data_IF_907229698293
#
_entry.id   IF_907229698293
#
_cell.length_a   1.000
_cell.length_b   1.000
_cell.length_c   1.000
_cell.angle_alpha   90.00
_cell.angle_beta   90.00
_cell.angle_gamma   90.00
#
_symmetry.space_group_name_H-M   'P 1'
#
loop_
_entity.id
_entity.type
_entity.pdbx_description
1 polymer ?
#
# COMPACT_ATOMS: atom_id res chain seq x y z
N UNK A 1 -6.89 51.98 50.88
CA UNK A 1 -6.01 51.65 50.66
C UNK A 1 -6.44 50.16 49.65
N UNK A 2 -7.81 49.21 50.59
CA UNK A 2 -8.36 48.64 49.52
C UNK A 2 -9.22 48.83 48.47
N UNK A 3 -9.63 50.00 48.17
CA UNK A 3 -10.44 50.33 46.94
C UNK A 3 -9.38 50.75 45.92
N UNK A 4 -8.64 51.39 45.97
CA UNK A 4 -6.80 51.25 45.54
C UNK A 4 -6.72 49.98 44.77
N UNK A 5 -6.33 49.12 45.38
CA UNK A 5 -5.83 48.05 45.24
C UNK A 5 -7.33 47.10 44.15
N UNK A 6 -8.61 47.59 44.53
CA UNK A 6 -9.79 46.82 43.75
C UNK A 6 -9.57 47.55 42.28
N UNK A 7 -9.27 48.70 42.28
CA UNK A 7 -9.48 49.28 41.08
C UNK A 7 -8.39 48.72 40.40
N UNK A 8 -6.84 48.84 40.65
CA UNK A 8 -5.67 48.21 39.73
C UNK A 8 -6.42 46.70 39.50
N UNK A 9 -6.60 46.02 39.87
CA UNK A 9 -7.33 44.50 39.60
C UNK A 9 -7.67 44.76 38.43
N UNK A 10 -8.96 46.09 38.46
CA UNK A 10 -9.51 46.00 37.48
C UNK A 10 -9.56 46.63 36.33
N UNK A 11 -8.68 47.37 36.47
CA UNK A 11 -7.90 48.02 35.37
C UNK A 11 -6.99 46.40 34.49
N UNK A 12 -6.17 46.03 35.29
CA UNK A 12 -5.35 44.82 35.10
C UNK A 12 -6.15 43.47 34.21
N UNK A 13 -7.37 43.42 34.85
CA UNK A 13 -8.32 42.79 33.49
C UNK A 13 -9.01 43.06 32.32
N UNK A 14 -9.23 44.81 32.37
CA UNK A 14 -9.74 44.98 31.23
C UNK A 14 -8.28 44.85 30.08
N UNK A 15 -6.98 45.18 30.74
CA UNK A 15 -6.54 44.86 29.52
C UNK A 15 -5.97 43.62 29.04
N UNK A 16 -5.89 42.45 30.03
CA UNK A 16 -6.18 41.28 29.50
C UNK A 16 -7.17 40.70 28.88
N UNK A 17 -8.08 40.98 28.60
CA UNK A 17 -9.44 40.78 28.00
C UNK A 17 -9.59 42.00 26.47
N UNK A 18 -8.70 42.62 25.97
CA UNK A 18 -8.39 43.71 25.22
C UNK A 18 -7.27 42.43 24.08
N UNK A 19 -6.23 42.06 25.12
CA UNK A 19 -4.71 41.48 24.50
C UNK A 19 -5.06 40.11 23.93
N UNK A 20 -5.94 39.52 24.47
CA UNK A 20 -6.23 38.02 24.64
C UNK A 20 -6.95 37.28 23.34
N UNK A 21 -7.47 37.87 22.84
CA UNK A 21 -8.59 37.40 21.49
C UNK A 21 -6.93 37.93 20.56
N UNK A 22 -6.39 38.89 20.19
CA UNK A 22 -5.76 39.17 19.77
C UNK A 22 -4.43 38.06 19.52
N UNK A 23 -3.60 37.57 20.65
CA UNK A 23 -2.77 36.92 21.24
C UNK A 23 -3.06 35.21 20.70
N UNK A 24 -4.48 34.93 21.22
CA UNK A 24 -5.26 33.45 20.71
C UNK A 24 -5.52 33.52 19.02
N UNK A 25 -5.45 34.50 18.62
CA UNK A 25 -5.44 34.95 17.29
C UNK A 25 -4.58 34.56 16.00
N UNK A 26 -3.36 34.80 16.98
CA UNK A 26 -2.11 34.45 16.29
C UNK A 26 -1.25 32.90 16.92
N UNK A 27 -1.80 32.39 17.50
CA UNK A 27 -1.75 31.14 18.09
C UNK A 27 -2.37 30.45 16.99
N UNK A 28 -3.08 30.84 17.23
CA UNK A 28 -4.46 29.53 16.49
C UNK A 28 -4.30 30.00 14.95
N UNK A 29 -3.79 30.93 13.97
CA UNK A 29 -3.26 31.12 13.04
C UNK A 29 -2.15 30.15 12.68
N UNK A 30 -1.10 30.56 13.87
CA UNK A 30 0.09 29.48 13.91
C UNK A 30 0.16 28.38 13.85
N UNK A 31 -0.96 27.87 14.69
CA UNK A 31 -1.71 26.31 14.90
C UNK A 31 -2.47 25.71 13.18
N UNK A 32 -2.80 26.60 12.65
CA UNK A 32 -3.35 25.78 11.78
C UNK A 32 -2.88 25.95 10.30
N UNK A 33 -1.57 26.93 10.37
CA UNK A 33 -0.57 26.71 9.69
C UNK A 33 0.47 25.48 9.91
N UNK A 34 0.64 24.90 11.00
CA UNK A 34 1.85 23.68 11.32
C UNK A 34 0.69 22.88 10.67
N UNK A 35 -0.77 22.90 10.92
CA UNK A 35 -1.62 21.51 10.73
C UNK A 35 -1.54 21.56 9.17
N UNK A 36 -1.90 22.71 8.32
CA UNK A 36 -1.65 22.52 7.08
C UNK A 36 -0.32 21.58 6.57
N UNK A 37 0.49 21.95 6.90
CA UNK A 37 2.03 21.94 6.74
C UNK A 37 1.92 19.92 6.67
N UNK A 38 1.58 19.41 7.96
CA UNK A 38 1.29 18.32 9.16
C UNK A 38 0.56 17.29 7.66
N UNK A 39 -0.82 18.11 7.69
CA UNK A 39 -1.76 17.10 6.58
C UNK A 39 -1.01 17.06 5.08
N UNK A 40 -0.52 18.20 4.63
CA UNK A 40 0.05 17.79 3.07
C UNK A 40 1.57 16.46 3.44
N UNK A 41 2.13 16.22 4.32
CA UNK A 41 2.95 15.33 4.64
C UNK A 41 2.46 13.85 5.05
N UNK A 42 1.16 14.30 5.60
CA UNK A 42 0.51 13.07 5.84
C UNK A 42 -0.48 12.67 4.58
N UNK A 43 -0.35 13.00 3.62
CA UNK A 43 -1.20 12.58 2.61
C UNK A 43 -0.26 11.73 1.51
N UNK A 44 1.23 12.04 1.76
CA UNK A 44 2.49 11.32 0.73
C UNK A 44 2.72 10.51 1.70
N UNK A 45 2.50 10.24 3.06
CA UNK A 45 2.89 9.22 3.99
C UNK A 45 1.77 8.00 3.60
N UNK A 46 0.35 8.41 3.45
CA UNK A 46 -0.93 7.64 3.33
C UNK A 46 -0.65 6.72 1.93
N UNK A 47 -0.17 7.77 1.09
CA UNK A 47 -0.14 7.24 -0.59
C UNK A 47 0.93 5.94 -0.47
N UNK A 48 2.02 6.55 0.12
CA UNK A 48 3.66 5.65 0.42
C UNK A 48 3.33 4.10 1.24
N UNK A 49 1.98 4.34 1.75
CA UNK A 49 1.92 3.19 2.89
C UNK A 49 0.71 1.99 1.96
N UNK A 50 -0.20 2.52 1.48
CA UNK A 50 -0.87 2.23 0.65
C UNK A 50 -0.29 1.28 -0.49
N UNK A 51 0.82 1.91 -1.21
CA UNK A 51 1.64 1.22 -2.00
C UNK A 51 2.42 0.44 -1.73
N UNK A 52 3.00 0.44 -0.39
CA UNK A 52 3.67 -0.53 0.58
C UNK A 52 2.70 -1.76 0.45
N UNK A 53 1.84 -1.50 0.93
CA UNK A 53 0.79 -2.70 0.82
C UNK A 53 0.57 -3.46 0.06
N UNK A 54 0.51 -3.19 -1.64
CA UNK A 54 0.72 -3.69 -2.54
C UNK A 54 1.23 -4.17 -3.18
N UNK A 55 3.06 -3.91 -2.75
CA UNK A 55 4.00 -4.39 -3.19
C UNK A 55 4.05 -5.81 -2.48
N UNK A 56 3.86 -5.42 -0.96
CA UNK A 56 4.25 -6.57 -0.24
C UNK A 56 3.08 -7.75 -0.13
N UNK A 57 2.06 -7.78 -0.88
CA UNK A 57 1.31 -8.54 -0.80
C UNK A 57 1.61 -9.15 -2.22
N UNK A 58 2.09 -8.69 -3.18
CA UNK A 58 2.19 -9.15 -4.34
C UNK A 58 3.67 -9.81 -4.01
N UNK A 59 4.43 -9.58 -3.93
CA UNK A 59 5.89 -10.00 -3.42
C UNK A 59 5.71 -11.30 -2.45
N UNK A 60 4.81 -11.55 -1.48
CA UNK A 60 4.23 -12.64 -0.40
C UNK A 60 3.93 -13.65 -1.29
N UNK A 61 3.00 -13.52 -2.89
CA UNK A 61 2.79 -14.81 -3.18
C UNK A 61 3.54 -15.20 -4.66
N UNK A 62 4.20 -14.17 -4.69
CA UNK A 62 5.62 -14.42 -5.63
C UNK A 62 6.77 -15.21 -4.40
N UNK A 63 6.97 -14.84 -3.39
CA UNK A 63 7.92 -15.92 -2.22
C UNK A 63 6.99 -17.54 -2.15
N UNK A 64 5.66 -16.90 -2.25
CA UNK A 64 4.83 -18.39 -1.69
C UNK A 64 5.04 -19.53 -3.18
N UNK A 65 5.20 -19.35 -4.16
CA UNK A 65 5.48 -19.82 -5.52
C UNK A 65 6.67 -20.50 -5.75
N UNK A 66 7.73 -19.53 -5.02
CA UNK A 66 9.18 -19.47 -4.91
C UNK A 66 9.42 -21.14 -4.25
N UNK A 67 8.84 -21.01 -2.94
CA UNK A 67 9.20 -21.58 -1.91
C UNK A 67 8.28 -22.81 -1.80
N UNK A 68 7.31 -22.96 -2.17
CA UNK A 68 6.05 -24.04 -2.53
C UNK A 68 5.75 -24.89 -3.44
N UNK A 69 6.29 -23.66 -4.50
CA UNK A 69 5.60 -24.36 -5.79
C UNK A 69 4.00 -24.36 -6.06
N UNK A 70 3.08 -23.84 -4.87
CA UNK A 70 1.80 -23.72 -4.72
C UNK A 70 1.69 -22.57 -4.13
N UNK A 71 0.41 -22.32 -4.03
CA UNK A 71 -0.41 -20.96 -3.70
C UNK A 71 -1.77 -21.50 -2.37
N UNK A 72 -1.32 -22.42 -2.15
CA UNK A 72 -2.64 -22.94 -1.51
C UNK A 72 -2.03 -22.32 0.14
N UNK A 73 -0.59 -21.29 0.44
CA UNK A 73 -0.61 -20.99 1.78
C UNK A 73 -0.67 -19.47 1.32
N UNK A 74 -0.78 -18.88 -0.16
CA UNK A 74 -1.35 -17.32 -0.13
C UNK A 74 -2.72 -17.07 -0.10
N UNK A 75 -2.38 -15.66 0.18
CA UNK A 75 -3.73 -15.11 0.65
C UNK A 75 -4.13 -14.61 -0.61
N UNK A 76 -5.00 -15.66 -1.45
CA UNK A 76 -5.11 -15.24 -2.92
C UNK A 76 -6.91 -14.20 -2.72
N UNK A 77 -7.44 -13.72 -1.81
CA UNK A 77 -8.74 -12.96 -1.63
C UNK A 77 -8.02 -12.06 -1.59
N UNK A 78 -6.83 -11.23 -0.95
CA UNK A 78 -6.46 -10.20 -0.76
C UNK A 78 -5.06 -9.47 -1.68
N UNK A 79 -4.85 -10.89 -2.17
CA UNK A 79 -3.90 -10.57 -3.75
C UNK A 79 -5.22 -9.79 -4.61
N UNK A 80 -6.07 -10.50 -5.08
CA UNK A 80 -6.78 -10.13 -5.74
C UNK A 80 -7.24 -8.38 -5.74
N UNK A 81 -7.62 -8.34 -4.72
CA UNK A 81 -7.97 -7.11 -4.21
C UNK A 81 -7.03 -6.02 -4.14
N UNK A 82 -6.10 -6.51 -4.03
CA UNK A 82 -4.83 -5.72 -4.29
C UNK A 82 -4.47 -5.09 -5.56
N UNK A 83 -4.43 -6.49 -6.43
CA UNK A 83 -4.48 -5.99 -7.50
C UNK A 83 -5.37 -5.13 -8.19
N UNK A 84 -6.36 -5.01 -7.46
CA UNK A 84 -7.71 -4.25 -8.24
C UNK A 84 -7.64 -3.09 -7.85
N UNK A 85 -6.95 -2.80 -6.62
CA UNK A 85 -6.31 -1.49 -6.11
C UNK A 85 -5.34 -0.86 -6.40
N UNK A 86 -4.64 -1.67 -7.42
CA UNK A 86 -3.71 -0.93 -8.01
C UNK A 86 -3.95 -0.13 -8.85
N UNK A 87 -5.19 -0.20 -9.68
CA UNK A 87 -5.22 0.62 -10.82
C UNK A 87 -5.55 1.98 -10.51
N UNK A 88 -5.49 2.82 -8.92
CA UNK A 88 -6.03 3.78 -8.50
C UNK A 88 -4.52 4.03 -8.08
N UNK A 89 -3.65 3.49 -8.06
CA UNK A 89 -2.08 3.89 -7.11
C UNK A 89 -0.98 3.99 -7.92
N UNK A 90 -0.99 3.54 -8.96
CA UNK A 90 0.01 3.01 -9.81
C UNK A 90 -0.78 3.54 -11.65
N UNK A 91 0.53 4.23 -12.39
CA UNK A 91 0.82 4.47 -13.43
C UNK A 91 0.11 3.28 -14.20
N UNK A 92 -0.12 3.37 -15.64
CA UNK A 92 -0.55 2.85 -16.92
C UNK A 92 0.46 1.66 -16.74
N UNK A 93 2.09 1.90 -17.36
CA UNK A 93 2.83 0.32 -17.42
C UNK A 93 2.60 -0.84 -15.63
N UNK A 94 2.78 0.52 -14.86
CA UNK A 94 2.81 -0.47 -13.77
C UNK A 94 1.81 -1.39 -13.07
N UNK A 95 0.98 -0.84 -13.35
CA UNK A 95 -0.37 -1.30 -13.65
C UNK A 95 -0.98 -2.58 -14.28
N UNK A 96 -0.53 -2.06 -15.50
CA UNK A 96 -0.88 -3.28 -16.85
C UNK A 96 0.21 -4.59 -16.29
N UNK A 97 1.66 -4.30 -15.91
CA UNK A 97 2.87 -5.20 -15.26
C UNK A 97 1.91 -6.23 -14.23
N UNK A 98 1.35 -4.92 -13.30
CA UNK A 98 0.69 -5.98 -11.85
C UNK A 98 -0.58 -6.98 -12.70
N UNK A 99 -1.03 -6.70 -13.64
CA UNK A 99 -1.99 -7.62 -14.03
C UNK A 99 -1.17 -9.42 -14.78
N UNK A 100 -0.32 -8.47 -15.64
CA UNK A 100 0.37 -9.88 -16.11
C UNK A 100 0.95 -10.31 -14.83
N UNK A 101 0.79 -10.04 -14.16
CA UNK A 101 1.29 -11.31 -12.79
C UNK A 101 0.10 -11.62 -12.31
N UNK A 102 -0.66 -10.78 -12.17
CA UNK A 102 -2.15 -11.37 -11.78
C UNK A 102 -2.47 -12.90 -13.06
N UNK A 103 -2.55 -12.57 -14.21
CA UNK A 103 -3.07 -13.21 -15.02
C UNK A 103 -2.25 -14.75 -15.43
N UNK A 104 -0.75 -14.64 -14.91
CA UNK A 104 0.07 -15.72 -14.68
C UNK A 104 -0.54 -16.29 -13.44
N UNK A 105 -0.33 -16.08 -12.27
CA UNK A 105 -0.78 -16.37 -10.74
C UNK A 105 -2.12 -17.08 -11.12
N UNK A 106 -3.37 -16.54 -11.51
CA UNK A 106 -4.25 -17.55 -12.56
C UNK A 106 -4.26 -18.32 -13.00
N UNK A 107 -3.53 -18.46 -14.25
CA UNK A 107 -3.11 -19.47 -14.93
C UNK A 107 -2.27 -21.19 -14.16
N UNK A 108 -1.48 -20.25 -13.46
CA UNK A 108 -0.65 -21.08 -12.39
C UNK A 108 -1.79 -22.23 -11.04
N UNK A 109 -2.65 -21.18 -11.00
CA UNK A 109 -3.43 -22.12 -10.21
C UNK A 109 -4.19 -23.02 -10.82
N UNK A 110 -4.65 -22.17 -12.01
CA UNK A 110 -5.69 -23.38 -13.29
C UNK A 110 -4.96 -24.66 -13.37
N UNK A 111 -4.32 -24.53 -13.39
CA UNK A 111 -3.24 -25.71 -13.75
C UNK A 111 -2.84 -26.73 -12.69
N UNK A 112 -2.18 -25.96 -11.51
CA UNK A 112 -2.35 -27.01 -10.10
C UNK A 112 -3.83 -27.63 -9.81
N UNK A 113 -4.51 -27.28 -10.43
CA UNK A 113 -6.36 -27.84 -9.95
C UNK A 113 -6.07 -28.98 -10.67
N UNK A 114 -5.96 -29.00 -12.32
CA UNK A 114 -5.92 -30.39 -13.34
C UNK A 114 -4.73 -30.65 -13.04
N UNK A 115 -3.59 -30.64 -11.98
CA UNK A 115 -3.03 -31.86 -11.56
C UNK A 115 -3.37 -32.38 -10.59
N UNK A 116 -3.60 -31.92 -9.44
CA UNK A 116 -3.22 -32.26 -7.79
C UNK A 116 -4.88 -32.09 -7.47
N UNK A 117 -5.82 -31.20 -8.13
CA UNK A 117 -7.30 -31.17 -7.11
C UNK A 117 -8.18 -32.06 -7.57
N UNK A 118 -9.51 -32.34 -7.14
CA UNK A 118 -10.01 -33.21 -7.34
C UNK A 118 -10.59 -33.28 -8.91
N UNK A 119 -10.44 -34.40 -9.31
CA UNK A 119 -10.47 -35.02 -10.53
C UNK A 119 -9.09 -34.50 -11.46
N UNK A 120 -8.11 -34.98 -11.18
CA UNK A 120 -7.19 -34.13 -11.65
C UNK A 120 -6.67 -35.46 -12.76
N UNK A 121 -5.93 -35.01 -13.52
CA UNK A 121 -6.18 -35.31 -14.97
C UNK A 121 -5.43 -36.83 -15.13
N UNK A 122 -5.29 -37.92 -14.92
CA UNK A 122 -4.66 -38.88 -14.99
C UNK A 122 -3.58 -39.14 -15.95
N UNK A 123 -2.37 -40.13 -15.52
CA UNK A 123 -1.03 -40.21 -16.10
C UNK A 123 -1.48 -40.49 -17.86
N UNK A 124 -0.86 -39.15 -18.47
CA UNK A 124 -0.60 -39.39 -19.66
C UNK A 124 -0.35 -37.96 -20.25
N UNK A 125 -0.51 -38.24 -21.76
CA UNK A 125 0.52 -36.87 -22.34
C UNK A 125 0.15 -35.36 -22.03
N UNK A 126 -1.26 -35.11 -22.23
CA UNK A 126 -2.35 -34.24 -21.71
C UNK A 126 -1.28 -33.83 -19.95
N UNK A 127 -1.36 -34.91 -19.02
CA UNK A 127 -1.05 -34.19 -18.37
C UNK A 127 0.44 -33.81 -17.89
N UNK A 128 1.49 -34.71 -18.32
CA UNK A 128 2.62 -34.26 -18.95
C UNK A 128 2.90 -32.70 -19.60
N UNK A 129 2.04 -32.57 -20.84
CA UNK A 129 1.99 -31.09 -21.20
C UNK A 129 1.53 -29.75 -19.93
N UNK A 130 0.86 -30.36 -18.85
CA UNK A 130 0.43 -29.49 -18.52
C UNK A 130 1.48 -29.15 -16.94
N UNK A 131 2.24 -30.53 -16.69
CA UNK A 131 3.24 -30.22 -16.08
C UNK A 131 4.33 -29.43 -16.70
N UNK A 132 4.77 -28.99 -17.97
CA UNK A 132 5.81 -28.19 -18.80
C UNK A 132 5.72 -27.29 -18.39
N UNK A 133 3.95 -26.57 -18.76
CA UNK A 133 3.20 -25.58 -18.95
C UNK A 133 3.38 -25.09 -17.42
N UNK A 134 3.02 -25.86 -16.20
CA UNK A 134 3.02 -25.24 -14.95
C UNK A 134 4.89 -24.87 -14.44
N UNK A 135 5.77 -25.55 -15.22
CA UNK A 135 7.11 -25.41 -14.61
C UNK A 135 7.58 -24.29 -15.71
N UNK A 136 6.96 -23.85 -16.58
CA UNK A 136 7.20 -22.33 -17.32
C UNK A 136 6.59 -21.26 -17.07
N UNK A 137 5.67 -21.79 -15.97
CA UNK A 137 5.08 -20.37 -15.66
C UNK A 137 5.73 -20.00 -14.72
N UNK A 138 5.72 -20.96 -13.33
CA UNK A 138 6.34 -21.30 -12.50
C UNK A 138 8.01 -20.11 -12.28
N UNK A 139 8.43 -20.83 -13.50
CA UNK A 139 10.25 -20.00 -13.77
C UNK A 139 9.75 -18.22 -13.63
N UNK A 140 8.91 -18.06 -14.99
CA UNK A 140 8.16 -16.87 -15.14
C UNK A 140 7.73 -15.92 -13.82
N UNK A 141 7.00 -16.96 -12.66
CA UNK A 141 6.53 -15.75 -11.34
C UNK A 141 7.73 -15.73 -10.69
N UNK A 142 8.57 -16.56 -10.78
CA UNK A 142 9.69 -16.72 -9.80
C UNK A 142 11.31 -15.59 -10.12
N UNK A 143 11.21 -15.45 -11.93
CA UNK A 143 11.98 -14.50 -12.51
C UNK A 143 11.26 -13.24 -11.48
N UNK A 144 9.91 -12.76 -11.68
CA UNK A 144 9.27 -11.64 -11.67
C UNK A 144 9.94 -11.23 -9.57
N UNK A 145 10.66 -12.06 -8.79
CA UNK A 145 10.96 -11.56 -7.76
C UNK A 145 11.67 -10.38 -7.89
N UNK A 146 12.88 -10.51 -8.66
CA UNK A 146 13.74 -9.48 -8.73
C UNK A 146 13.27 -8.29 -9.33
N UNK A 147 12.69 -8.80 -10.50
CA UNK A 147 12.10 -7.59 -11.57
C UNK A 147 11.23 -6.51 -11.24
N UNK A 148 10.34 -6.79 -10.12
CA UNK A 148 9.27 -6.65 -9.34
C UNK A 148 9.69 -5.99 -8.67
N UNK A 149 11.04 -5.60 -7.46
CA UNK A 149 11.81 -4.87 -7.09
C UNK A 149 12.38 -3.56 -7.39
N UNK A 150 12.62 -3.81 -9.07
CA UNK A 150 13.02 -3.14 -9.91
C UNK A 150 11.83 -1.63 -10.35
N UNK A 151 11.13 -2.50 -10.46
CA UNK A 151 9.46 -1.92 -11.57
C UNK A 151 8.93 -0.93 -10.08
N UNK A 152 8.98 -1.53 -8.49
CA UNK A 152 8.38 -0.50 -7.66
C UNK A 152 9.37 0.12 -7.23
N UNK A 153 10.69 0.41 -7.66
CA UNK A 153 11.50 1.52 -6.62
C UNK A 153 11.11 2.66 -6.84
N UNK A 154 10.65 3.12 -8.33
CA UNK A 154 10.22 4.60 -8.22
C UNK A 154 9.49 4.91 -7.80
N UNK A 155 8.46 3.93 -7.13
CA UNK A 155 7.52 4.34 -6.72
C UNK A 155 7.65 4.50 -4.47
N UNK A 156 8.70 3.57 -4.27
CA UNK A 156 8.77 3.53 -2.84
C UNK A 156 9.85 4.98 -2.15
N UNK A 157 10.42 5.43 -3.56
CA UNK A 157 11.04 6.40 -3.15
C UNK A 157 10.43 7.70 -2.61
N UNK A 158 10.24 7.71 -0.94
CA UNK A 158 9.51 9.17 -0.30
C UNK A 158 9.67 10.47 -1.29
N UNK A 159 11.36 10.61 -1.12
CA UNK A 159 11.76 11.96 -2.07
C UNK A 159 10.71 12.38 -3.67
N UNK A 160 9.98 11.01 -4.43
CA UNK A 160 9.92 11.56 -5.27
C UNK A 160 7.82 11.67 -5.01
N UNK A 161 7.29 11.24 -4.09
CA UNK A 161 6.16 12.04 -3.40
C UNK A 161 5.56 13.34 -3.03
#
# INVERSE_FOLDING_TARGET
MVNSLLNFIKELFCLIEEIAPIAIAIFAGRIAYQQYQVQRYKVKLDLFERRMKIYENIRSVLINVFHYASLEKADMNNFHMCVRHSKFLFDKPTRDYIFEIEDKVLEFQRIQMFLFGPGSLPEGETRTLKAVLQEEIMMWLINQITVFDEKFSNFMAINKI
#
